data_IF_652955893184
#
_entry.id   IF_652955893184
#
_cell.length_a   1.000
_cell.length_b   1.000
_cell.length_c   1.000
_cell.angle_alpha   90.00
_cell.angle_beta   90.00
_cell.angle_gamma   90.00
#
_symmetry.space_group_name_H-M   'P 1'
#
loop_
_entity.id
_entity.type
_entity.pdbx_description
1 polymer ?
#
# COMPACT_ATOMS: atom_id res chain seq x y z
N UNK A 1 -32.86 -3.98 15.24
CA UNK A 1 -31.69 -2.71 14.58
C UNK A 1 -30.87 -3.44 14.36
N UNK A 2 -30.66 -3.24 12.53
CA UNK A 2 -29.39 -4.21 12.54
C UNK A 2 -28.65 -2.95 11.86
N UNK A 3 -28.05 -2.31 13.19
CA UNK A 3 -26.94 -1.24 13.17
C UNK A 3 -26.08 -2.03 12.36
N UNK A 4 -25.56 -2.06 11.11
CA UNK A 4 -24.39 -2.35 9.70
C UNK A 4 -23.91 -0.89 9.69
N UNK A 5 -22.58 -0.84 10.24
CA UNK A 5 -21.60 0.48 9.50
C UNK A 5 -22.08 0.33 7.73
N UNK A 6 -22.10 1.74 7.19
CA UNK A 6 -22.75 1.44 5.31
C UNK A 6 -21.54 1.53 5.03
N UNK A 7 -20.99 0.77 4.21
CA UNK A 7 -19.59 0.91 3.39
C UNK A 7 -19.48 2.48 2.78
N UNK A 8 -17.94 2.87 3.15
CA UNK A 8 -18.06 3.71 2.87
C UNK A 8 -17.98 4.01 1.11
N UNK A 9 -18.36 5.56 0.27
CA UNK A 9 -18.30 5.89 -1.06
C UNK A 9 -17.05 4.99 -1.81
N UNK A 10 -15.94 5.54 -1.55
CA UNK A 10 -14.87 5.04 -1.56
C UNK A 10 -14.86 3.43 -2.00
N UNK A 11 -15.05 2.83 -0.81
CA UNK A 11 -15.10 1.35 -0.77
C UNK A 11 -16.06 0.81 -1.59
N UNK A 12 -17.24 0.93 -1.63
CA UNK A 12 -17.98 0.81 -2.95
C UNK A 12 -17.54 1.12 -4.36
N UNK A 13 -17.03 2.13 -4.48
CA UNK A 13 -16.66 2.39 -5.96
C UNK A 13 -15.31 1.89 -6.38
N UNK A 14 -14.93 0.96 -5.24
CA UNK A 14 -13.22 0.52 -5.71
C UNK A 14 -13.78 -1.07 -6.33
N UNK A 15 -14.86 -1.46 -5.53
CA UNK A 15 -15.47 -2.68 -5.90
C UNK A 15 -15.25 -3.27 -7.34
N UNK A 16 -15.39 -2.67 -8.86
CA UNK A 16 -15.93 -3.08 -9.95
C UNK A 16 -14.10 -3.04 -10.60
N UNK A 17 -12.83 -2.69 -10.18
CA UNK A 17 -11.67 -2.24 -10.55
C UNK A 17 -11.38 -3.62 -9.38
N UNK A 18 -11.43 -4.24 -8.16
CA UNK A 18 -11.05 -5.54 -7.39
C UNK A 18 -11.44 -7.03 -8.40
N UNK A 19 -13.11 -6.25 -8.83
CA UNK A 19 -13.19 -7.38 -9.79
C UNK A 19 -12.52 -7.60 -10.98
N UNK A 20 -12.20 -6.58 -11.70
CA UNK A 20 -11.58 -6.73 -12.96
C UNK A 20 -10.18 -7.58 -12.66
N UNK A 21 -9.65 -7.01 -11.33
CA UNK A 21 -8.56 -7.73 -11.17
C UNK A 21 -8.53 -9.21 -10.69
N UNK A 22 -9.58 -9.82 -10.15
CA UNK A 22 -10.04 -11.01 -9.36
C UNK A 22 -10.01 -12.00 -10.56
N UNK A 23 -10.81 -11.36 -11.86
CA UNK A 23 -11.11 -12.16 -13.15
C UNK A 23 -9.80 -12.92 -13.77
N UNK A 24 -8.90 -11.65 -13.45
CA UNK A 24 -7.43 -11.92 -14.62
C UNK A 24 -6.44 -12.77 -13.83
N UNK A 25 -6.36 -12.77 -12.22
CA UNK A 25 -5.87 -13.41 -11.22
C UNK A 25 -5.95 -15.21 -11.41
N UNK A 26 -4.75 -15.63 -11.58
CA UNK A 26 -4.06 -16.86 -11.52
C UNK A 26 -3.31 -17.32 -11.05
N UNK A 27 -3.08 -18.61 -10.44
CA UNK A 27 -1.64 -19.15 -9.28
C UNK A 27 -0.55 -19.02 -10.57
N UNK A 28 -0.45 -19.05 -11.96
CA UNK A 28 0.47 -18.56 -12.53
C UNK A 28 0.84 -16.96 -12.23
N UNK A 29 -0.03 -15.76 -12.06
CA UNK A 29 0.36 -14.54 -12.29
C UNK A 29 0.51 -14.57 -10.36
N UNK A 30 -0.21 -15.23 -9.50
CA UNK A 30 0.60 -15.37 -7.79
C UNK A 30 2.01 -15.13 -7.90
N UNK A 31 2.65 -15.63 -8.83
CA UNK A 31 4.21 -16.27 -8.53
C UNK A 31 5.38 -14.54 -8.65
N UNK A 32 3.91 -13.21 -9.27
CA UNK A 32 4.55 -12.15 -9.61
C UNK A 32 3.63 -10.94 -9.24
N UNK A 33 2.37 -11.36 -9.08
CA UNK A 33 1.80 -9.94 -8.72
C UNK A 33 1.29 -10.26 -7.18
N UNK A 34 1.72 -8.91 -6.08
CA UNK A 34 1.97 -9.25 -4.78
C UNK A 34 0.74 -7.91 -4.40
N UNK A 35 0.36 -8.32 -3.50
CA UNK A 35 -0.57 -7.53 -2.51
C UNK A 35 -0.06 -6.54 -1.59
N UNK A 36 0.34 -5.30 -1.29
CA UNK A 36 1.13 -4.41 -0.59
C UNK A 36 -0.27 -3.20 -0.18
N UNK A 37 -0.37 -2.82 1.12
CA UNK A 37 -1.29 -1.78 1.99
C UNK A 37 -0.21 -0.97 2.65
N UNK A 38 -0.38 0.28 1.94
CA UNK A 38 0.61 1.89 2.44
C UNK A 38 0.60 1.57 3.81
N UNK A 39 -0.49 1.23 4.97
CA UNK A 39 -0.46 1.53 6.17
C UNK A 39 0.90 0.63 6.61
N UNK A 40 0.73 -0.73 6.27
CA UNK A 40 1.63 -1.64 6.40
C UNK A 40 3.03 -1.50 5.96
N UNK A 41 2.74 -0.94 4.90
CA UNK A 41 4.43 -0.65 4.08
C UNK A 41 4.98 0.70 5.45
N UNK A 42 4.31 1.32 5.58
CA UNK A 42 4.71 2.51 6.74
C UNK A 42 4.85 1.77 8.10
N UNK A 43 4.23 1.01 8.26
CA UNK A 43 4.34 0.64 9.99
C UNK A 43 6.23 -0.18 9.62
N UNK A 44 6.11 -0.99 8.82
CA UNK A 44 7.33 -1.78 8.24
C UNK A 44 8.67 -1.02 8.78
N UNK A 45 8.66 0.19 7.42
CA UNK A 45 9.53 1.71 6.92
C UNK A 45 9.84 2.25 8.52
N UNK A 46 8.72 2.20 9.27
CA UNK A 46 9.17 3.12 10.61
C UNK A 46 9.35 2.08 11.50
N UNK A 47 8.74 0.84 12.17
CA UNK A 47 9.25 0.17 12.77
C UNK A 47 7.61 0.63 14.36
N UNK A 48 6.95 0.99 13.36
CA UNK A 48 5.68 1.37 14.25
C UNK A 48 4.35 2.07 13.28
N UNK A 49 3.32 1.64 13.80
CA UNK A 49 2.10 2.43 13.01
C UNK A 49 2.12 4.12 13.15
N UNK A 50 1.80 4.65 11.82
CA UNK A 50 1.84 6.03 12.01
C UNK A 50 0.77 6.76 12.84
N UNK A 51 1.08 7.36 13.51
CA UNK A 51 0.02 8.28 14.57
C UNK A 51 -0.78 9.43 13.76
N UNK A 52 -0.77 9.64 12.78
CA UNK A 52 -1.29 11.00 12.46
C UNK A 52 -1.94 10.71 10.77
N UNK A 53 -3.06 10.91 10.97
CA UNK A 53 -3.83 10.50 9.63
C UNK A 53 -2.98 10.57 8.48
N UNK A 54 -3.21 10.50 7.08
CA UNK A 54 -2.55 10.84 6.04
C UNK A 54 -3.13 12.01 5.25
N UNK A 55 -4.41 12.35 5.58
CA UNK A 55 -5.12 13.43 5.07
C UNK A 55 -4.36 14.89 5.13
N UNK A 56 -4.13 14.62 6.84
CA UNK A 56 -3.35 15.56 7.41
C UNK A 56 -2.33 16.13 6.98
N UNK A 57 -1.96 16.78 7.26
CA UNK A 57 -0.33 17.87 6.50
C UNK A 57 0.92 16.59 7.58
N UNK A 58 0.62 17.01 9.22
CA UNK A 58 1.56 16.30 10.05
C UNK A 58 1.41 14.95 9.51
N UNK A 59 0.38 14.08 9.36
CA UNK A 59 0.50 12.53 8.62
C UNK A 59 1.37 12.15 7.42
N UNK A 60 1.32 13.51 6.09
CA UNK A 60 2.13 13.43 5.13
C UNK A 60 3.48 13.50 5.35
N UNK A 61 4.06 14.57 6.34
CA UNK A 61 4.92 15.21 6.67
C UNK A 61 5.72 13.89 7.86
N UNK A 62 4.87 13.53 8.91
CA UNK A 62 5.56 11.69 9.23
C UNK A 62 6.25 10.91 8.32
N UNK A 63 5.16 10.38 7.56
CA UNK A 63 5.07 9.33 6.40
C UNK A 63 6.61 9.58 5.37
N UNK A 64 6.63 10.92 5.30
CA UNK A 64 7.72 11.68 4.52
C UNK A 64 9.12 11.27 5.24
N UNK A 65 9.31 11.87 6.59
CA UNK A 65 10.64 11.51 6.94
C UNK A 65 10.87 10.09 7.46
N UNK A 66 10.15 8.89 7.22
CA UNK A 66 10.03 8.22 7.48
C UNK A 66 10.82 7.19 6.37
N UNK A 67 10.09 7.87 4.60
CA UNK A 67 10.45 7.48 3.56
C UNK A 67 11.90 8.08 3.31
N UNK A 68 12.14 9.51 3.74
CA UNK A 68 13.49 10.08 3.61
C UNK A 68 14.84 9.31 4.13
N UNK A 69 14.21 8.46 5.59
CA UNK A 69 15.16 7.75 5.90
C UNK A 69 15.84 6.14 5.00
N UNK A 70 14.91 5.95 4.00
CA UNK A 70 15.03 4.90 3.45
C UNK A 70 15.56 5.07 1.82
N UNK A 71 15.57 6.88 1.14
CA UNK A 71 15.58 6.93 0.27
C UNK A 71 16.03 9.30 0.46
N UNK A 72 17.54 9.01 1.13
CA UNK A 72 18.06 10.73 1.19
C UNK A 72 17.53 11.67 -0.12
N UNK A 73 17.35 10.95 -1.41
CA UNK A 73 17.53 11.78 -2.24
C UNK A 73 15.96 12.42 -2.41
N UNK A 74 15.14 11.68 -1.67
CA UNK A 74 14.13 12.34 -1.72
C UNK A 74 13.93 14.44 -1.28
N UNK A 75 13.29 14.59 -1.48
CA UNK A 75 13.29 16.38 -1.11
C UNK A 75 13.19 16.62 0.49
N UNK A 76 13.57 17.54 1.24
CA UNK A 76 13.50 17.69 2.26
C UNK A 76 11.74 18.20 3.09
N UNK A 77 10.89 18.77 1.81
CA UNK A 77 9.93 18.60 2.54
C UNK A 77 8.66 17.35 1.53
N UNK A 78 7.81 17.53 1.98
CA UNK A 78 6.73 16.23 1.36
C UNK A 78 6.67 16.93 -0.33
N UNK A 79 6.86 16.80 -1.72
CA UNK A 79 6.96 17.11 -2.57
C UNK A 79 6.19 15.80 -3.26
N UNK A 80 5.93 16.24 -4.87
CA UNK A 80 6.05 15.22 -5.97
C UNK A 80 6.43 15.80 -7.06
N UNK A 81 6.72 15.29 -8.13
CA UNK A 81 7.25 15.58 -9.68
C UNK A 81 6.18 16.35 -10.09
N UNK A 82 6.36 17.00 -11.09
CA UNK A 82 5.87 17.95 -11.96
C UNK A 82 5.10 17.63 -13.08
N UNK A 83 5.82 16.34 -13.25
CA UNK A 83 5.60 15.78 -14.94
C UNK A 83 3.87 14.87 -14.30
N UNK A 84 4.09 14.31 -12.84
CA UNK A 84 3.11 13.82 -12.36
C UNK A 84 1.03 14.19 -12.78
N UNK A 85 1.34 15.87 -13.23
CA UNK A 85 0.44 16.91 -12.96
C UNK A 85 -0.62 16.63 -12.36
N UNK A 86 -1.55 16.26 -12.95
CA UNK A 86 -3.31 15.94 -12.00
C UNK A 86 -2.99 14.42 -11.41
N UNK A 87 -2.49 13.79 -12.38
CA UNK A 87 -2.89 12.00 -12.23
C UNK A 87 -2.57 11.80 -10.91
N UNK A 88 -1.89 12.29 -10.32
CA UNK A 88 -1.51 11.96 -8.66
C UNK A 88 -1.93 12.70 -7.99
N UNK A 89 -2.06 12.76 -6.95
CA UNK A 89 -1.94 13.41 -5.84
C UNK A 89 -0.85 13.46 -5.17
N UNK A 90 -0.77 14.20 -3.57
CA UNK A 90 1.04 13.88 -3.13
C UNK A 90 0.30 12.99 -2.12
N UNK A 91 -0.95 12.57 -1.90
CA UNK A 91 -0.94 11.21 -0.58
C UNK A 91 -1.02 10.00 -1.70
N UNK A 92 -1.10 9.66 -3.09
CA UNK A 92 -0.89 8.78 -3.54
C UNK A 92 0.60 8.12 -3.97
N UNK A 93 1.15 9.61 -3.82
CA UNK A 93 2.76 9.85 -4.50
C UNK A 93 3.14 8.95 -3.39
N UNK A 94 3.22 9.81 -2.02
CA UNK A 94 3.93 9.09 -0.73
C UNK A 94 3.61 7.87 -0.40
N UNK A 95 2.14 7.12 -0.75
CA UNK A 95 1.33 5.66 -0.44
C UNK A 95 2.66 4.82 -1.88
N UNK A 96 2.44 5.49 -3.31
CA UNK A 96 3.54 4.52 -3.60
C UNK A 96 4.64 4.57 -3.33
N UNK A 97 5.67 5.25 -2.98
CA UNK A 97 6.97 5.03 -2.56
C UNK A 97 6.71 4.01 -1.63
N UNK A 98 6.17 3.69 -0.40
CA UNK A 98 6.28 2.82 0.54
C UNK A 98 5.90 1.31 -0.14
N UNK A 99 4.44 1.44 -0.72
CA UNK A 99 4.55 0.12 -1.90
C UNK A 99 5.81 -0.10 -2.77
N UNK A 100 5.92 0.73 -3.30
CA UNK A 100 7.88 0.41 -4.12
C UNK A 100 8.71 -0.04 -2.90
N UNK A 101 9.06 0.82 -2.24
CA UNK A 101 9.95 -0.06 -1.18
C UNK A 101 9.78 -1.00 -1.20
N UNK A 102 8.71 -1.74 0.10
CA UNK A 102 8.09 -3.07 -0.04
C UNK A 102 8.30 -4.14 -1.26
N UNK A 103 8.15 -3.67 -2.49
CA UNK A 103 7.97 -4.41 -3.95
C UNK A 103 9.48 -4.61 -3.90
N UNK A 104 10.47 -3.46 -3.35
CA UNK A 104 12.16 -3.66 -3.67
C UNK A 104 12.52 -5.46 -2.78
N UNK A 105 12.00 -5.38 -1.74
CA UNK A 105 11.92 -6.30 -0.96
C UNK A 105 11.42 -7.44 -1.46
N UNK A 106 10.66 -7.43 -2.20
CA UNK A 106 9.90 -9.00 -2.39
C UNK A 106 11.30 -9.29 -3.35
N UNK A 107 11.51 -8.36 -4.66
CA UNK A 107 12.18 -8.53 -5.23
C UNK A 107 13.83 -9.10 -4.54
N UNK A 108 14.01 -8.91 -3.17
CA UNK A 108 15.47 -9.47 -3.02
C UNK A 108 14.85 -10.12 -1.47
N UNK A 109 14.10 -10.94 -1.10
CA UNK A 109 13.37 -11.96 -0.66
C UNK A 109 13.67 -11.56 0.91
N UNK A 110 13.50 -10.23 0.65
CA UNK A 110 13.73 -9.73 2.54
C UNK A 110 11.88 -9.42 3.04
N UNK A 111 10.94 -9.21 2.19
CA UNK A 111 9.99 -9.21 2.59
C UNK A 111 9.33 -9.63 3.37
N UNK A 112 8.22 -9.31 4.34
CA UNK A 112 7.50 -10.27 4.79
C UNK A 112 6.10 -10.73 4.74
N UNK A 113 5.18 -12.05 4.72
CA UNK A 113 3.97 -12.00 4.54
C UNK A 113 3.07 -11.83 5.77
N UNK A 114 1.92 -11.17 5.79
CA UNK A 114 1.12 -11.41 6.46
C UNK A 114 -0.31 -11.45 6.18
N UNK A 115 -0.65 -12.64 7.37
CA UNK A 115 -0.44 -13.38 8.15
C UNK A 115 1.01 -14.41 7.36
N UNK A 116 1.88 -14.53 8.83
CA UNK A 116 3.08 -15.11 8.10
C UNK A 116 2.85 -16.79 7.78
N UNK A 117 1.92 -17.21 7.78
CA UNK A 117 1.23 -18.70 6.95
C UNK A 117 -0.09 -17.57 6.15
N UNK A 118 0.59 -18.03 4.94
CA UNK A 118 -0.05 -17.86 3.64
C UNK A 118 -1.84 -18.75 3.54
N UNK A 119 -2.92 -17.28 3.79
CA UNK A 119 -4.09 -18.56 3.86
C UNK A 119 -4.55 -17.93 2.39
N UNK A 120 -4.81 -19.53 1.54
CA UNK A 120 -5.98 -19.67 0.47
C UNK A 120 -7.11 -19.18 0.12
N UNK A 121 -7.86 -18.48 -0.79
CA UNK A 121 -9.14 -17.99 -0.82
C UNK A 121 -9.78 -19.60 -1.57
N UNK A 122 -11.44 -19.54 -2.01
CA UNK A 122 -11.53 -20.54 -2.20
C UNK A 122 -11.27 -20.90 -3.87
N UNK A 123 -10.40 -20.24 -4.45
CA UNK A 123 -9.88 -20.11 -6.02
C UNK A 123 -8.45 -20.54 -5.85
N UNK A 124 -8.14 -20.99 -4.36
CA UNK A 124 -6.89 -20.97 -4.04
C UNK A 124 -5.63 -19.79 -3.78
N UNK A 125 -5.87 -18.89 -3.96
CA UNK A 125 -5.19 -17.64 -4.38
C UNK A 125 -4.90 -17.24 -3.37
N UNK A 126 -3.57 -17.54 -3.18
CA UNK A 126 -2.77 -16.52 -1.78
C UNK A 126 -3.76 -15.31 -1.54
N UNK A 127 -3.95 -15.50 0.09
CA UNK A 127 -4.21 -14.23 0.76
C UNK A 127 -3.50 -13.49 1.47
N UNK A 128 -2.57 -12.65 1.17
CA UNK A 128 -1.87 -12.17 1.91
C UNK A 128 -1.01 -10.50 1.55
N UNK A 129 -0.87 -10.00 2.54
CA UNK A 129 -0.32 -8.18 2.50
C UNK A 129 1.23 -8.48 2.79
N UNK A 130 1.97 -8.04 1.65
CA UNK A 130 3.35 -7.96 1.98
C UNK A 130 4.29 -7.01 2.41
N UNK A 131 5.22 -6.56 3.44
CA UNK A 131 5.42 -5.61 4.12
C UNK A 131 7.22 -5.56 4.24
#
# INVERSE_FOLDING_TARGET
MTGGKAISQQSFWIGPKIREVDKVMTRALERRVYEAHPEVCFAAIAGHPMSNRKSRRLGREERWRHLRKKFPQLPPEPARPAELGRRCDLVDYIDAIACAWTAARIAADEAVPMPEKALRDRCGLRMTIWR
#
